data_IF_689985142103
#
_entry.id   IF_689985142103
#
_cell.length_a   1.000
_cell.length_b   1.000
_cell.length_c   1.000
_cell.angle_alpha   90.00
_cell.angle_beta   90.00
_cell.angle_gamma   90.00
#
_symmetry.space_group_name_H-M   'P 1'
#
loop_
_entity.id
_entity.type
_entity.pdbx_description
1 polymer ?
#
# COMPACT_ATOMS: atom_id res chain seq x y z
N UNK A 1 -51.38 27.29 19.76
CA UNK A 1 -50.48 27.26 20.89
C UNK A 1 -50.14 25.82 21.15
N UNK A 2 -48.77 24.81 20.41
CA UNK A 2 -47.72 25.47 19.45
C UNK A 2 -47.03 26.25 20.12
N UNK A 3 -46.80 26.29 20.83
CA UNK A 3 -45.14 26.24 21.38
C UNK A 3 -44.33 25.48 22.29
N UNK A 4 -44.44 24.00 22.11
CA UNK A 4 -43.61 23.06 22.64
C UNK A 4 -43.06 21.82 22.26
N UNK A 5 -43.01 22.56 20.68
CA UNK A 5 -42.49 21.48 19.42
C UNK A 5 -41.13 22.12 19.13
N UNK A 6 -40.63 22.24 20.00
CA UNK A 6 -39.05 22.65 19.55
C UNK A 6 -38.00 22.01 20.93
N UNK A 7 -38.20 20.96 20.39
CA UNK A 7 -37.88 19.59 20.93
C UNK A 7 -36.69 19.49 19.55
N UNK A 8 -36.87 19.73 18.15
CA UNK A 8 -36.00 19.36 17.61
C UNK A 8 -34.82 20.27 16.82
N UNK A 9 -34.64 21.31 17.21
CA UNK A 9 -34.10 22.17 16.53
C UNK A 9 -32.51 22.38 17.26
N UNK A 10 -32.47 21.63 18.25
CA UNK A 10 -31.34 21.84 19.13
C UNK A 10 -30.17 20.47 18.84
N UNK A 11 -31.15 19.56 18.34
CA UNK A 11 -30.03 18.44 17.27
C UNK A 11 -29.61 18.73 16.58
N UNK A 12 -29.26 20.21 16.39
CA UNK A 12 -27.94 20.43 15.28
C UNK A 12 -26.60 20.24 15.67
N UNK A 13 -26.08 19.40 16.61
CA UNK A 13 -24.84 18.67 16.49
C UNK A 13 -25.33 18.02 15.38
N UNK A 14 -25.27 18.42 14.03
CA UNK A 14 -24.81 17.83 13.17
C UNK A 14 -23.30 17.75 12.98
N UNK A 15 -22.84 17.02 13.74
CA UNK A 15 -21.62 16.13 13.86
C UNK A 15 -21.87 15.53 12.99
N UNK A 16 -20.53 14.91 11.83
CA UNK A 16 -20.22 14.14 11.39
C UNK A 16 -20.55 13.94 10.00
N UNK A 17 -21.00 14.67 9.10
CA UNK A 17 -20.15 14.57 7.45
C UNK A 17 -18.55 13.91 7.76
N UNK A 18 -18.23 13.02 8.62
CA UNK A 18 -16.50 12.56 8.51
C UNK A 18 -16.33 11.84 7.08
N UNK A 19 -16.37 11.57 5.60
CA UNK A 19 -15.97 11.84 5.09
C UNK A 19 -14.51 11.71 4.71
N UNK A 20 -13.65 12.68 5.33
CA UNK A 20 -12.66 12.84 5.72
C UNK A 20 -11.81 12.29 6.21
N UNK A 21 -12.74 12.09 7.51
CA UNK A 21 -11.70 10.36 8.06
C UNK A 21 -11.44 9.30 7.16
N UNK A 22 -12.14 8.36 6.01
CA UNK A 22 -11.98 7.74 5.72
C UNK A 22 -11.18 8.24 4.13
N UNK A 23 -11.15 9.21 4.11
CA UNK A 23 -10.13 9.88 2.74
C UNK A 23 -8.72 9.51 3.03
N UNK A 24 -8.82 10.53 4.50
CA UNK A 24 -7.52 10.42 5.28
C UNK A 24 -6.70 9.15 4.93
N UNK A 25 -7.94 8.71 5.47
CA UNK A 25 -6.94 6.90 5.83
C UNK A 25 -6.47 6.31 5.11
N UNK A 26 -7.06 6.52 3.57
CA UNK A 26 -7.21 6.04 2.68
C UNK A 26 -5.78 6.52 1.75
N UNK A 27 -5.68 7.94 2.15
CA UNK A 27 -4.21 8.78 1.87
C UNK A 27 -2.92 8.52 2.49
N UNK A 28 -3.39 8.03 3.73
CA UNK A 28 -2.26 7.32 4.96
C UNK A 28 -2.06 5.91 4.03
N UNK A 29 -2.56 4.98 4.07
CA UNK A 29 -2.58 3.80 3.13
C UNK A 29 -1.99 3.57 1.68
N UNK A 30 -2.15 4.92 1.26
CA UNK A 30 -1.39 5.20 0.39
C UNK A 30 0.04 5.67 0.21
N UNK A 31 0.10 6.45 0.89
CA UNK A 31 1.74 7.11 1.17
C UNK A 31 2.27 5.45 1.62
N UNK A 32 2.27 5.14 2.58
CA UNK A 32 2.56 3.80 3.01
C UNK A 32 2.99 2.38 1.99
N UNK A 33 1.91 2.62 1.39
CA UNK A 33 2.61 1.50 -0.29
C UNK A 33 3.30 2.17 -0.59
N UNK A 34 2.96 3.27 -1.16
CA UNK A 34 3.90 4.20 -1.82
C UNK A 34 5.17 4.26 -1.64
N UNK A 35 5.32 4.27 0.12
CA UNK A 35 7.08 4.07 0.24
C UNK A 35 7.19 3.03 0.17
N UNK A 36 6.36 1.87 0.79
CA UNK A 36 7.16 0.37 0.54
C UNK A 36 7.04 -0.21 -0.86
N UNK A 37 6.94 0.41 -1.96
CA UNK A 37 7.08 0.16 -3.39
C UNK A 37 8.46 1.21 -3.32
N UNK A 38 8.67 2.27 -3.07
CA UNK A 38 9.54 2.99 -2.83
C UNK A 38 10.93 1.95 -2.97
N UNK A 39 10.68 1.26 -1.95
CA UNK A 39 12.07 0.69 -0.70
C UNK A 39 12.05 -0.69 -1.62
N UNK A 40 11.25 -1.35 -2.28
CA UNK A 40 11.41 -2.18 -3.02
C UNK A 40 11.84 -2.35 -4.37
N UNK A 41 11.35 -1.39 -4.94
CA UNK A 41 12.08 -0.64 -5.95
C UNK A 41 13.75 -0.83 -5.41
N UNK A 42 13.73 -0.10 -4.86
CA UNK A 42 15.42 0.18 -4.18
C UNK A 42 16.16 -1.13 -4.33
N UNK A 43 15.27 -2.63 -3.49
CA UNK A 43 15.94 -3.76 -3.46
C UNK A 43 15.73 -4.14 -4.74
N UNK A 44 15.07 -3.65 -5.74
CA UNK A 44 15.22 -4.52 -6.81
C UNK A 44 16.23 -3.63 -7.80
N UNK A 45 16.69 -2.82 -7.88
CA UNK A 45 17.56 -1.84 -8.24
C UNK A 45 19.21 -2.01 -7.89
N UNK A 46 19.17 -2.51 -6.49
CA UNK A 46 20.19 -3.73 -5.38
C UNK A 46 20.55 -4.87 -6.02
N UNK A 47 19.41 -6.00 -6.43
CA UNK A 47 19.49 -7.16 -6.52
C UNK A 47 19.82 -6.82 -8.10
N UNK A 48 19.64 -6.21 -9.22
CA UNK A 48 19.84 -6.18 -10.45
C UNK A 48 21.30 -5.60 -10.47
N UNK A 49 21.55 -5.11 -9.99
CA UNK A 49 23.25 -4.50 -9.96
C UNK A 49 24.56 -5.67 -9.32
N UNK A 50 23.57 -6.37 -7.78
CA UNK A 50 24.90 -7.42 -7.40
C UNK A 50 24.72 -8.09 -8.73
N UNK A 51 22.86 -8.56 -9.33
CA UNK A 51 22.99 -10.30 -10.08
C UNK A 51 24.21 -9.88 -11.66
N UNK A 52 24.25 -8.33 -11.63
CA UNK A 52 25.04 -8.03 -12.95
C UNK A 52 26.42 -7.86 -12.82
N UNK A 53 27.23 -7.61 -11.03
CA UNK A 53 28.31 -7.95 -10.84
C UNK A 53 28.55 -9.54 -10.87
N UNK A 54 27.84 -10.00 -10.28
CA UNK A 54 27.66 -11.92 -10.26
C UNK A 54 28.09 -12.25 -11.92
N UNK A 55 27.59 -11.94 -12.28
CA UNK A 55 27.38 -12.82 -13.60
C UNK A 55 28.51 -11.96 -14.65
N UNK A 56 29.46 -10.88 -14.50
CA UNK A 56 30.38 -10.43 -14.78
C UNK A 56 31.91 -11.37 -14.45
N UNK A 57 31.53 -11.53 -12.98
CA UNK A 57 32.55 -12.03 -12.29
C UNK A 57 32.93 -13.83 -12.48
N UNK A 58 31.62 -13.86 -12.39
CA UNK A 58 31.14 -16.18 -12.68
C UNK A 58 30.68 -16.43 -13.66
N UNK A 59 31.38 -15.87 -14.72
CA UNK A 59 30.98 -16.29 -16.06
C UNK A 59 29.24 -16.51 -16.62
N UNK A 60 28.39 -16.16 -16.25
CA UNK A 60 27.12 -16.29 -16.67
C UNK A 60 26.47 -17.66 -15.42
N UNK A 61 26.74 -17.49 -14.59
CA UNK A 61 26.12 -17.88 -13.74
C UNK A 61 24.97 -17.51 -12.42
N UNK A 62 23.42 -17.12 -13.06
CA UNK A 62 22.67 -16.05 -12.11
C UNK A 62 22.47 -16.79 -10.86
N UNK A 63 23.00 -16.31 -9.71
CA UNK A 63 22.36 -17.03 -8.54
C UNK A 63 20.78 -17.01 -8.16
N UNK A 64 20.56 -17.79 -8.60
CA UNK A 64 19.12 -18.11 -8.47
C UNK A 64 18.42 -17.77 -7.28
N UNK A 65 18.97 -17.87 -6.19
CA UNK A 65 18.36 -17.86 -4.65
C UNK A 65 18.23 -16.26 -4.87
N UNK A 66 19.17 -15.16 -5.32
CA UNK A 66 19.02 -13.96 -5.87
C UNK A 66 18.06 -13.37 -6.59
N UNK A 67 17.77 -13.95 -7.73
CA UNK A 67 16.96 -14.13 -8.94
C UNK A 67 15.28 -14.60 -8.29
N UNK A 68 15.18 -15.83 -7.39
CA UNK A 68 13.99 -15.79 -6.82
C UNK A 68 13.41 -14.60 -5.73
N UNK A 69 14.58 -14.26 -5.07
CA UNK A 69 14.17 -13.11 -4.19
C UNK A 69 13.79 -12.01 -4.70
N UNK A 70 13.97 -11.38 -5.84
CA UNK A 70 13.43 -10.31 -6.83
C UNK A 70 12.40 -10.98 -7.45
N UNK A 71 11.91 -11.78 -7.66
CA UNK A 71 10.73 -12.25 -8.04
C UNK A 71 9.69 -11.75 -7.44
N UNK A 72 9.75 -12.59 -5.63
CA UNK A 72 9.13 -12.35 -4.73
C UNK A 72 8.62 -10.70 -4.62
N UNK A 73 9.89 -9.89 -4.52
CA UNK A 73 9.72 -8.63 -4.19
C UNK A 73 8.86 -8.10 -5.66
N UNK A 74 8.86 -8.15 -6.35
CA UNK A 74 8.40 -7.99 -7.69
C UNK A 74 6.47 -8.21 -8.01
N UNK A 75 6.46 -9.50 -7.09
CA UNK A 75 4.95 -9.73 -7.52
C UNK A 75 4.58 -9.73 -6.53
N UNK A 76 4.88 -8.88 -5.19
CA UNK A 76 3.72 -7.89 -4.16
C UNK A 76 4.32 -6.54 -4.60
N UNK A 77 5.11 -6.23 -4.97
CA UNK A 77 4.97 -4.87 -5.85
C UNK A 77 3.53 -4.68 -7.01
N UNK A 78 3.32 -5.73 -7.85
CA UNK A 78 2.25 -5.82 -8.77
C UNK A 78 0.99 -5.69 -7.81
N UNK A 79 0.89 -6.74 -6.83
CA UNK A 79 -0.20 -6.17 -5.93
C UNK A 79 -0.38 -4.93 -4.94
N UNK A 80 0.57 -4.44 -5.07
CA UNK A 80 0.70 -3.02 -4.11
C UNK A 80 0.12 -2.14 -4.90
N UNK A 81 0.86 -2.00 -6.39
CA UNK A 81 0.55 -1.04 -7.40
C UNK A 81 -1.67 -1.26 -7.85
N UNK A 82 -1.59 -2.71 -7.69
CA UNK A 82 -3.20 -2.78 -7.54
C UNK A 82 -4.24 -2.14 -6.71
N UNK A 83 -3.23 -1.72 -5.78
CA UNK A 83 -4.43 -1.43 -4.17
C UNK A 83 -4.05 0.18 -4.28
N UNK A 84 -3.02 0.71 -4.78
CA UNK A 84 -2.89 1.86 -5.23
C UNK A 84 -3.68 2.63 -6.21
N UNK A 85 -3.71 1.65 -6.95
CA UNK A 85 -4.64 2.55 -8.70
C UNK A 85 -6.43 2.49 -8.06
N UNK A 86 -6.54 1.75 -7.06
CA UNK A 86 -7.93 1.52 -6.63
C UNK A 86 -9.01 0.60 -7.39
N UNK A 87 -7.99 -0.29 -8.25
CA UNK A 87 -8.80 -1.36 -8.87
C UNK A 87 -9.15 -2.64 -8.39
N UNK A 88 -8.23 -2.52 -6.91
CA UNK A 88 -8.87 -3.28 -5.99
C UNK A 88 -8.33 -2.91 -4.80
N UNK A 89 -9.68 -3.60 -4.03
CA UNK A 89 -9.62 -2.80 -2.04
C UNK A 89 -9.34 -4.22 -1.92
N UNK A 90 -8.01 -5.20 -2.13
CA UNK A 90 -7.52 -5.97 -1.75
C UNK A 90 -5.89 -5.43 -0.73
N UNK A 91 -6.03 -5.04 0.37
CA UNK A 91 -5.26 -4.90 1.51
C UNK A 91 -4.30 -5.85 1.08
N UNK A 92 -2.90 -5.22 0.64
CA UNK A 92 -1.89 -6.28 0.59
C UNK A 92 -0.86 -6.29 1.99
N UNK A 93 -0.13 -7.53 1.39
CA UNK A 93 0.27 -7.96 3.40
C UNK A 93 1.57 -6.88 3.87
N UNK A 94 1.62 -6.09 5.24
CA UNK A 94 1.33 -7.52 6.39
C UNK A 94 -0.47 -6.79 6.56
N UNK A 95 -0.88 -6.26 6.63
CA UNK A 95 -2.54 -5.53 7.16
C UNK A 95 -3.71 -7.01 7.09
N UNK A 96 -3.72 -7.85 6.58
CA UNK A 96 -4.21 -9.13 6.23
C UNK A 96 -3.84 -9.55 7.79
N UNK A 97 -5.08 -9.37 8.46
CA UNK A 97 -5.04 -9.94 9.72
C UNK A 97 -4.74 -11.59 9.79
N UNK A 98 -4.01 -12.05 9.92
CA UNK A 98 -3.88 -13.05 10.12
C UNK A 98 -5.16 -14.00 11.22
N UNK A 99 -5.98 -14.69 10.90
CA UNK A 99 -7.07 -15.07 11.78
C UNK A 99 -7.08 -15.65 12.73
#
# INVERSE_FOLDING_TARGET
>A
MEVAMSESDMNQSDATFRPEEELWKRLVYMLILAAMVSIAQSILFLIACIQFIIVLIDNRNPNERLAEFGCLVGDWVAKAARYLSISSDAKPWPFKELG
#
